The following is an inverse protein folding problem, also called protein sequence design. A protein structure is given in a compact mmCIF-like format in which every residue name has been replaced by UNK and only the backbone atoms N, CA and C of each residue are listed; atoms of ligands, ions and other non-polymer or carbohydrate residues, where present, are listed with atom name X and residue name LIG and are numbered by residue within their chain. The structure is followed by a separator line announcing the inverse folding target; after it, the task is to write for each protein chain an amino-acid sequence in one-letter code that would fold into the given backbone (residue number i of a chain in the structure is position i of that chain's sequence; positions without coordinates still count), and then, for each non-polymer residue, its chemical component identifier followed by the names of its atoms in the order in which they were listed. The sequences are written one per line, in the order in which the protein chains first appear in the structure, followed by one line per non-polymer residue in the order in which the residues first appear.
data_IF_953797007065
#
_entry.id   IF_953797007065
#
_cell.length_a   1.000
_cell.length_b   1.000
_cell.length_c   1.000
_cell.angle_alpha   90.00
_cell.angle_beta   90.00
_cell.angle_gamma   90.00
#
_symmetry.space_group_name_H-M   'P 1'
#
loop_
_entity.id
_entity.type
_entity.pdbx_description
1 polymer ?
#
# COMPACT_ATOMS: atom_id res chain seq x y z
N UNK A 1 63.95 -30.38 16.94
CA UNK A 1 62.61 -29.60 17.88
C UNK A 1 62.23 -29.34 15.83
N UNK A 2 60.77 -29.20 16.29
CA UNK A 2 59.82 -28.94 14.95
C UNK A 2 59.59 -27.51 14.81
N UNK A 3 59.17 -27.08 14.06
CA UNK A 3 58.87 -25.62 13.70
C UNK A 3 57.24 -25.82 14.20
N UNK A 4 56.13 -24.54 14.53
CA UNK A 4 55.12 -24.87 15.12
C UNK A 4 54.04 -25.10 13.97
N UNK A 5 53.56 -26.18 14.15
CA UNK A 5 52.48 -27.03 13.44
C UNK A 5 53.09 -28.10 13.12
N UNK A 6 54.02 -28.77 13.48
CA UNK A 6 54.39 -29.55 12.77
C UNK A 6 55.25 -30.90 14.24
N UNK A 7 54.80 -31.70 13.57
CA UNK A 7 55.57 -32.94 15.12
C UNK A 7 56.50 -33.37 14.42
N UNK A 8 57.59 -34.19 15.15
CA UNK A 8 58.30 -35.46 14.74
C UNK A 8 58.18 -37.03 14.89
N UNK A 9 57.96 -37.60 13.73
CA UNK A 9 57.46 -38.71 13.32
C UNK A 9 58.73 -39.51 12.79
N UNK A 10 59.48 -40.32 13.14
CA UNK A 10 60.28 -41.32 12.64
C UNK A 10 61.73 -40.26 12.20
N UNK A 11 62.18 -39.23 13.21
CA UNK A 11 63.14 -38.69 12.94
C UNK A 11 62.91 -37.47 11.39
N UNK A 12 61.65 -37.22 11.27
CA UNK A 12 61.24 -36.42 10.04
C UNK A 12 60.60 -35.36 10.52
N UNK A 13 60.08 -34.16 10.41
CA UNK A 13 59.04 -33.02 11.17
C UNK A 13 57.96 -33.19 9.79
N UNK A 14 57.10 -33.68 10.59
CA UNK A 14 55.55 -33.63 9.50
C UNK A 14 54.67 -32.64 9.76
N UNK A 15 53.81 -32.46 9.06
CA UNK A 15 52.62 -31.20 9.20
C UNK A 15 51.75 -32.05 10.36
N UNK A 16 51.39 -31.14 11.99
CA UNK A 16 50.44 -32.07 12.88
C UNK A 16 49.13 -31.44 12.44
N UNK A 17 48.16 -32.06 11.82
CA UNK A 17 46.87 -31.62 11.42
C UNK A 17 46.03 -32.37 12.48
N UNK A 18 45.41 -31.42 13.13
CA UNK A 18 44.69 -31.63 14.25
C UNK A 18 43.16 -32.15 14.12
N UNK A 19 42.58 -33.25 14.52
CA UNK A 19 41.17 -33.83 14.22
C UNK A 19 40.27 -32.86 14.36
N UNK A 20 38.94 -33.16 13.90
CA UNK A 20 38.05 -32.47 14.45
C UNK A 20 37.50 -31.69 16.02
N UNK A 21 37.57 -30.54 15.99
CA UNK A 21 37.25 -30.70 17.71
C UNK A 21 38.73 -30.47 18.61
N UNK A 22 39.54 -30.44 17.93
CA UNK A 22 41.03 -29.95 18.51
C UNK A 22 41.63 -29.13 17.81
N UNK A 23 42.06 -28.19 18.62
CA UNK A 23 43.14 -27.35 18.39
C UNK A 23 44.37 -27.14 18.80
N UNK A 24 45.23 -26.58 17.60
CA UNK A 24 47.01 -27.18 17.91
C UNK A 24 47.59 -26.04 19.33
N UNK A 25 48.00 -26.29 20.36
CA UNK A 25 48.48 -25.71 21.06
C UNK A 25 50.25 -25.54 20.93
N UNK A 26 50.06 -24.20 20.70
CA UNK A 26 51.72 -23.46 19.92
C UNK A 26 52.34 -23.19 21.28
N UNK A 27 52.06 -23.53 22.49
CA UNK A 27 52.90 -23.28 23.75
C UNK A 27 53.60 -24.03 24.15
N UNK A 28 53.58 -25.60 23.89
CA UNK A 28 54.38 -26.54 24.08
C UNK A 28 55.25 -26.90 23.22
N UNK A 29 56.00 -27.34 23.99
CA UNK A 29 57.27 -28.17 23.13
C UNK A 29 57.24 -29.77 23.64
N UNK A 30 56.68 -30.55 23.15
CA UNK A 30 56.62 -30.65 21.40
C UNK A 30 54.66 -29.57 21.29
N UNK A 31 55.03 -29.29 20.09
CA UNK A 31 53.65 -28.96 19.93
C UNK A 31 52.68 -30.30 19.97
N UNK A 32 51.44 -30.24 20.46
CA UNK A 32 50.21 -31.10 20.58
C UNK A 32 48.89 -30.56 20.08
N UNK A 33 47.83 -31.11 19.96
CA UNK A 33 46.73 -31.29 19.57
C UNK A 33 45.96 -31.62 21.00
N UNK A 34 44.87 -30.30 21.56
CA UNK A 34 44.24 -30.78 22.49
C UNK A 34 43.05 -30.39 22.47
N UNK A 35 42.56 -31.52 22.90
CA UNK A 35 40.87 -31.22 22.90
C UNK A 35 40.19 -30.04 23.61
N UNK A 36 39.33 -29.61 22.73
CA UNK A 36 38.03 -28.42 23.50
C UNK A 36 37.89 -28.10 24.72
N UNK A 37 38.33 -27.76 25.71
CA UNK A 37 38.28 -27.74 27.58
C UNK A 37 37.69 -29.33 27.94
N UNK A 38 38.90 -29.34 29.32
CA UNK A 38 38.53 -30.32 30.08
C UNK A 38 37.98 -29.95 31.07
N UNK A 39 37.08 -29.23 31.76
CA UNK A 39 36.00 -29.44 32.19
C UNK A 39 35.39 -28.11 32.49
N UNK A 40 33.91 -27.97 32.70
CA UNK A 40 32.50 -27.19 33.18
C UNK A 40 33.19 -26.52 34.36
N UNK A 41 32.97 -24.92 33.94
CA UNK A 41 33.21 -23.81 34.89
C UNK A 41 34.66 -23.20 35.34
N UNK A 42 35.18 -23.40 34.37
CA UNK A 42 36.53 -22.02 34.11
C UNK A 42 36.21 -20.81 33.30
N UNK A 43 36.83 -20.05 33.41
CA UNK A 43 36.44 -18.90 33.12
C UNK A 43 37.06 -18.50 32.01
N UNK A 44 35.91 -18.75 30.86
CA UNK A 44 35.72 -17.59 29.94
C UNK A 44 36.65 -18.30 28.00
N UNK A 45 35.59 -18.75 27.45
CA UNK A 45 35.53 -18.61 26.05
C UNK A 45 35.30 -17.70 25.63
N UNK A 46 36.00 -17.12 24.76
CA UNK A 46 36.13 -15.59 24.40
C UNK A 46 35.06 -15.30 22.97
N UNK A 47 34.32 -16.28 22.87
CA UNK A 47 33.66 -16.68 21.58
C UNK A 47 32.97 -17.88 21.68
N UNK A 48 31.11 -18.37 21.51
CA UNK A 48 30.82 -19.35 21.71
C UNK A 48 30.63 -19.92 20.03
N UNK A 49 30.48 -21.15 19.53
CA UNK A 49 30.19 -21.89 18.56
C UNK A 49 28.60 -21.20 18.02
N UNK A 50 28.33 -20.91 16.40
CA UNK A 50 27.28 -20.53 16.08
C UNK A 50 26.28 -20.99 16.99
N UNK A 51 25.08 -20.75 17.31
CA UNK A 51 23.87 -20.97 17.86
C UNK A 51 23.72 -21.43 19.36
N UNK A 52 24.75 -20.22 20.30
CA UNK A 52 25.12 -20.79 21.55
C UNK A 52 25.43 -19.10 22.22
N UNK A 53 25.17 -18.81 22.88
CA UNK A 53 25.77 -17.64 23.67
C UNK A 53 26.45 -17.61 24.87
N UNK A 54 27.28 -16.82 25.55
CA UNK A 54 27.96 -16.83 26.95
C UNK A 54 26.81 -15.93 27.96
N UNK A 55 26.65 -17.25 28.74
CA UNK A 55 25.81 -16.71 30.08
C UNK A 55 26.25 -15.51 30.90
N UNK A 56 25.96 -14.94 31.90
CA UNK A 56 26.56 -14.17 32.91
C UNK A 56 28.15 -14.66 33.65
N UNK A 57 27.62 -16.12 33.56
CA UNK A 57 28.54 -17.11 34.47
C UNK A 57 30.30 -17.25 32.75
N UNK A 58 29.86 -17.31 31.93
CA UNK A 58 30.79 -17.07 30.95
C UNK A 58 30.80 -18.64 30.52
N UNK A 59 29.70 -19.58 30.75
CA UNK A 59 29.64 -20.73 29.66
C UNK A 59 28.66 -20.65 28.48
N UNK A 60 28.95 -21.48 27.57
CA UNK A 60 28.09 -21.25 25.94
C UNK A 60 26.63 -22.35 26.38
N UNK A 61 25.92 -21.24 26.58
CA UNK A 61 24.12 -21.69 26.66
C UNK A 61 23.23 -21.65 25.78
N UNK A 62 22.72 -22.52 24.84
CA UNK A 62 22.11 -22.65 23.61
C UNK A 62 21.00 -21.42 23.44
N UNK A 63 21.36 -20.49 22.25
CA UNK A 63 20.76 -19.03 22.03
C UNK A 63 19.58 -19.85 22.21
N UNK A 64 18.67 -19.10 22.72
CA UNK A 64 17.18 -18.96 22.36
C UNK A 64 17.10 -18.79 20.52
N UNK A 65 16.39 -19.42 19.82
CA UNK A 65 16.30 -19.10 18.58
C UNK A 65 15.42 -17.90 18.02
N UNK A 66 16.52 -16.86 17.39
CA UNK A 66 15.94 -15.92 16.88
C UNK A 66 15.40 -15.70 15.65
N UNK A 67 14.07 -15.38 15.01
CA UNK A 67 13.26 -15.35 14.23
C UNK A 67 13.93 -13.97 13.81
N UNK A 68 13.30 -14.48 12.07
CA UNK A 68 13.03 -13.27 11.86
C UNK A 68 12.23 -12.96 11.05
N UNK A 69 11.19 -11.62 10.90
CA UNK A 69 10.24 -11.35 10.48
C UNK A 69 10.19 -10.18 9.44
N UNK A 70 10.34 -10.47 8.44
CA UNK A 70 10.41 -9.33 7.07
C UNK A 70 8.85 -8.18 7.08
N UNK A 71 9.00 -7.29 6.89
CA UNK A 71 7.13 -6.50 7.41
C UNK A 71 6.54 -6.85 8.30
N UNK A 72 6.69 -7.38 9.46
CA UNK A 72 6.21 -7.49 10.94
C UNK A 72 6.95 -7.66 12.24
N UNK A 73 6.14 -8.01 12.91
CA UNK A 73 6.44 -8.64 14.20
C UNK A 73 7.01 -9.89 14.27
N UNK A 74 8.44 -10.12 14.93
CA UNK A 74 8.84 -11.49 15.44
C UNK A 74 8.04 -12.45 16.19
N UNK A 75 7.33 -14.08 15.76
CA UNK A 75 6.64 -14.47 16.55
C UNK A 75 7.44 -15.25 17.60
N UNK A 76 6.99 -15.41 18.66
CA UNK A 76 7.45 -15.77 20.47
C UNK A 76 8.26 -17.43 20.46
N UNK A 77 7.80 -18.39 19.48
CA UNK A 77 7.75 -19.75 19.23
C UNK A 77 8.72 -20.07 18.49
N UNK A 78 9.77 -19.51 18.36
CA UNK A 78 11.14 -19.54 17.45
C UNK A 78 11.67 -20.74 17.92
N UNK A 79 11.27 -22.03 16.53
CA UNK A 79 12.47 -23.76 16.70
C UNK A 79 14.01 -23.42 16.38
N UNK A 80 13.93 -22.61 15.36
CA UNK A 80 14.84 -22.43 14.57
C UNK A 80 15.75 -20.73 14.14
N UNK A 81 17.02 -21.09 14.71
CA UNK A 81 17.41 -19.53 14.52
C UNK A 81 17.62 -19.17 13.01
N UNK A 82 17.37 -18.24 12.60
CA UNK A 82 17.05 -17.81 11.26
C UNK A 82 16.05 -18.27 10.63
N UNK A 83 14.90 -18.96 11.10
CA UNK A 83 13.33 -19.07 10.58
C UNK A 83 13.04 -17.93 10.31
N UNK A 84 11.77 -17.94 9.36
CA UNK A 84 11.14 -16.64 9.11
C UNK A 84 9.73 -17.02 10.15
N UNK A 85 9.50 -16.32 11.40
CA UNK A 85 8.21 -16.69 11.89
C UNK A 85 7.19 -15.12 12.16
N UNK A 86 6.17 -14.72 11.75
CA UNK A 86 5.88 -13.44 11.81
C UNK A 86 4.53 -13.81 12.65
N UNK A 87 4.59 -13.03 13.79
CA UNK A 87 2.85 -12.77 15.20
C UNK A 87 2.43 -11.73 14.87
N UNK A 88 2.47 -10.35 13.96
CA UNK A 88 1.87 -9.90 13.50
C UNK A 88 2.22 -9.00 12.32
N UNK A 89 1.77 -8.19 11.52
CA UNK A 89 2.33 -7.88 9.78
C UNK A 89 1.90 -6.47 9.54
N UNK A 90 2.77 -5.38 9.31
CA UNK A 90 2.18 -4.06 9.46
C UNK A 90 1.50 -4.02 8.10
N UNK A 91 0.95 -2.72 8.23
CA UNK A 91 0.00 -2.48 7.07
C UNK A 91 0.14 -2.62 6.24
N UNK A 92 -0.38 -3.11 5.12
CA UNK A 92 -0.42 -3.80 3.79
C UNK A 92 0.19 -5.03 3.58
N UNK A 93 0.50 -5.54 4.59
CA UNK A 93 0.71 -7.57 4.33
C UNK A 93 -0.51 -8.30 5.58
N UNK A 94 -0.93 -9.64 5.30
CA UNK A 94 -1.18 -10.29 6.06
C UNK A 94 -0.71 -11.88 6.50
N UNK A 95 -0.67 -12.41 7.31
CA UNK A 95 -0.25 -13.66 8.04
C UNK A 95 -0.61 -14.52 7.13
N UNK A 96 -0.01 -15.01 6.52
CA UNK A 96 -0.21 -16.59 5.46
C UNK A 96 1.21 -17.66 6.14
N UNK A 97 0.60 -18.72 6.75
CA UNK A 97 1.11 -19.48 7.03
C UNK A 97 3.15 -19.09 7.44
N UNK A 98 2.64 -18.15 8.51
CA UNK A 98 3.39 -17.47 9.67
C UNK A 98 4.86 -16.32 9.07
N UNK A 99 4.40 -16.28 7.66
CA UNK A 99 5.26 -14.83 7.28
C UNK A 99 3.94 -13.80 7.01
N UNK A 100 4.48 -12.73 6.83
CA UNK A 100 3.92 -11.30 5.87
C UNK A 100 4.04 -11.29 4.81
N UNK A 101 3.03 -11.71 4.16
CA UNK A 101 2.75 -11.60 2.36
C UNK A 101 2.17 -10.25 2.17
N UNK A 102 2.19 -9.52 0.53
CA UNK A 102 1.88 -8.41 0.49
C UNK A 102 0.05 -8.94 0.37
N UNK A 103 -0.66 -8.02 0.83
CA UNK A 103 -2.18 -7.72 0.67
C UNK A 103 -2.53 -7.13 -0.65
N UNK A 104 -3.23 -7.87 -1.19
CA UNK A 104 -3.52 -6.99 -2.08
C UNK A 104 -5.00 -7.24 -2.49
N UNK A 105 -5.94 -5.77 -2.22
CA UNK A 105 -7.22 -5.97 -2.04
C UNK A 105 -7.96 -6.19 -3.61
N UNK A 106 -8.80 -7.02 -3.48
CA UNK A 106 -9.78 -6.78 -5.12
C UNK A 106 -9.83 -5.53 -5.65
N UNK A 107 -10.60 -5.16 -6.89
CA UNK A 107 -11.32 -4.78 -7.48
C UNK A 107 -12.24 -4.55 -6.58
N UNK A 108 -12.89 -2.73 -6.57
CA UNK A 108 -13.71 -2.13 -5.42
C UNK A 108 -13.40 -2.10 -4.08
N UNK A 109 -12.48 -3.04 -3.90
CA UNK A 109 -12.14 -2.89 -2.31
C UNK A 109 -10.60 -1.91 -2.36
N UNK A 110 -10.29 -1.35 -0.98
CA UNK A 110 -8.79 -1.03 -0.28
C UNK A 110 -9.12 -1.16 0.70
N UNK A 111 -7.46 -1.49 1.29
CA UNK A 111 -6.95 -1.08 2.08
C UNK A 111 -7.30 -0.30 3.63
N UNK A 112 -8.39 -1.34 4.78
CA UNK A 112 -8.77 -0.47 5.86
C UNK A 112 -7.29 -0.38 6.57
N UNK A 113 -6.63 1.05 7.12
CA UNK A 113 -5.76 1.51 7.67
C UNK A 113 -5.61 1.01 9.14
N UNK A 114 -7.22 1.58 9.02
CA UNK A 114 -7.82 2.04 10.73
C UNK A 114 -8.36 0.54 11.21
N UNK A 115 -7.95 -0.51 10.96
CA UNK A 115 -8.21 -1.72 11.75
C UNK A 115 -7.44 -2.66 12.03
N UNK A 116 -6.89 -3.47 13.19
CA UNK A 116 -6.55 -4.38 13.07
C UNK A 116 -7.14 -5.93 13.33
N UNK A 117 -6.86 -6.58 12.72
CA UNK A 117 -5.96 -7.14 11.41
C UNK A 117 -6.27 -6.59 10.24
N UNK A 118 -5.39 -6.30 9.21
CA UNK A 118 -5.38 -5.60 8.05
C UNK A 118 -6.48 -6.12 7.28
N UNK A 119 -7.32 -6.20 6.88
CA UNK A 119 -8.51 -6.13 5.73
C UNK A 119 -8.52 -5.20 4.88
N UNK A 120 -9.40 -6.08 3.73
CA UNK A 120 -9.89 -5.38 2.54
C UNK A 120 -11.02 -4.75 3.10
N UNK A 121 -11.51 -3.71 2.76
CA UNK A 121 -13.15 -3.58 2.66
C UNK A 121 -13.47 -2.79 1.53
N UNK A 122 -14.80 -2.59 1.23
CA UNK A 122 -15.24 -2.04 -0.07
C UNK A 122 -14.82 -0.49 -0.36
N UNK A 123 -14.51 0.06 -1.79
CA UNK A 123 -14.67 1.60 -1.39
C UNK A 123 -15.85 1.75 -1.75
N UNK A 124 -15.45 3.49 -0.93
CA UNK A 124 -16.82 3.96 -0.52
C UNK A 124 -16.52 5.46 -1.74
N UNK A 125 -17.21 5.10 -2.65
CA UNK A 125 -17.10 6.90 -3.42
C UNK A 125 -18.33 7.27 -2.66
N UNK A 126 -18.12 9.04 -3.60
CA UNK A 126 -19.11 10.21 -2.85
C UNK A 126 -19.90 10.32 -4.38
N UNK A 127 -20.66 11.11 -4.21
CA UNK A 127 -21.60 11.47 -5.09
C UNK A 127 -22.64 12.78 -4.48
N UNK A 128 -21.95 13.99 -5.05
CA UNK A 128 -23.25 15.38 -4.96
C UNK A 128 -24.16 14.99 -5.98
N UNK A 129 -25.54 15.62 -5.39
CA UNK A 129 -26.70 15.76 -6.30
C UNK A 129 -26.77 14.43 -6.93
N UNK A 130 -26.84 13.38 -6.39
CA UNK A 130 -27.47 11.91 -6.96
C UNK A 130 -26.78 11.01 -5.89
N UNK A 131 -26.91 9.38 -6.52
CA UNK A 131 -26.67 8.34 -5.90
C UNK A 131 -24.81 8.04 -6.00
N UNK A 132 -24.23 7.83 -5.30
CA UNK A 132 -22.81 7.56 -5.52
C UNK A 132 -22.83 5.77 -5.90
N UNK A 133 -21.88 5.38 -6.92
CA UNK A 133 -21.54 3.78 -7.65
C UNK A 133 -21.22 2.98 -5.88
N UNK A 134 -21.35 1.76 -5.94
CA UNK A 134 -21.12 1.23 -4.80
C UNK A 134 -19.88 -0.29 -5.25
N UNK A 135 -19.50 -1.33 -4.55
CA UNK A 135 -19.02 -2.53 -4.91
C UNK A 135 -17.72 -2.27 -6.31
N UNK A 136 -18.24 -2.72 -6.87
CA UNK A 136 -16.91 -3.25 -7.81
C UNK A 136 -17.16 -2.04 -9.05
N UNK A 137 -18.16 -0.88 -9.17
CA UNK A 137 -18.29 0.00 -9.71
C UNK A 137 -17.79 1.13 -9.07
N UNK A 138 -17.42 1.59 -7.86
CA UNK A 138 -16.20 2.22 -7.91
C UNK A 138 -14.80 1.67 -7.19
N UNK A 139 -14.46 2.15 -8.46
CA UNK A 139 -12.93 1.82 -8.69
C UNK A 139 -12.19 2.22 -7.50
N UNK A 140 -12.07 3.39 -6.50
CA UNK A 140 -11.29 3.81 -5.95
C UNK A 140 -12.07 4.41 -4.81
N UNK A 141 -11.99 4.32 -3.24
CA UNK A 141 -12.49 4.95 -2.43
C UNK A 141 -12.05 6.20 -2.29
N UNK A 142 -13.25 7.07 -2.10
CA UNK A 142 -13.15 8.46 -2.26
C UNK A 142 -13.18 8.72 -3.48
N UNK A 143 -13.39 7.99 -5.05
CA UNK A 143 -13.90 8.69 -5.43
C UNK A 143 -15.44 9.57 -5.75
N UNK A 144 -15.59 10.79 -6.53
CA UNK A 144 -16.90 11.50 -6.44
C UNK A 144 -17.65 10.74 -8.16
N UNK A 145 -17.78 9.69 -7.98
CA UNK A 145 -18.08 8.66 -9.29
C UNK A 145 -19.97 8.35 -8.40
N UNK A 146 -20.79 8.96 -9.52
CA UNK A 146 -22.06 9.26 -9.78
C UNK A 146 -22.71 7.81 -10.52
N UNK A 147 -23.75 7.05 -9.50
CA UNK A 147 -24.61 6.02 -10.54
C UNK A 147 -25.81 6.58 -10.94
N UNK A 148 -26.37 7.07 -10.65
CA UNK A 148 -27.37 8.43 -10.61
C UNK A 148 -27.57 9.60 -10.39
N UNK A 149 -28.20 10.59 -11.00
CA UNK A 149 -28.55 12.06 -10.49
C UNK A 149 -29.72 11.91 -10.31
N UNK A 150 -29.99 13.07 -9.34
CA UNK A 150 -31.31 13.45 -8.61
C UNK A 150 -32.11 14.28 -9.66
N UNK A 151 -33.07 14.45 -9.51
CA UNK A 151 -33.81 15.53 -10.61
C UNK A 151 -33.19 16.88 -10.90
N UNK A 152 -33.08 17.39 -11.96
CA UNK A 152 -32.61 18.66 -12.07
C UNK A 152 -31.40 18.28 -12.66
N UNK A 153 -30.26 17.00 -12.15
CA UNK A 153 -29.10 16.93 -12.53
C UNK A 153 -28.95 16.14 -13.86
N UNK A 154 -27.60 15.86 -14.73
CA UNK A 154 -27.69 15.44 -15.52
C UNK A 154 -26.35 14.65 -15.18
N UNK A 155 -25.88 13.29 -15.88
CA UNK A 155 -24.85 12.36 -15.32
C UNK A 155 -23.73 13.29 -16.55
N UNK A 156 -22.39 13.73 -16.20
CA UNK A 156 -21.33 14.11 -17.01
C UNK A 156 -20.30 13.81 -16.70
N UNK A 157 -19.64 13.00 -17.20
CA UNK A 157 -17.98 12.50 -16.89
C UNK A 157 -17.97 11.89 -15.30
N UNK A 158 -18.94 11.32 -14.87
CA UNK A 158 -19.44 10.44 -13.83
C UNK A 158 -19.63 11.39 -12.77
N UNK A 159 -20.07 12.69 -12.94
CA UNK A 159 -20.92 13.58 -11.54
C UNK A 159 -22.61 14.27 -12.27
N UNK A 160 -22.99 14.66 -11.18
CA UNK A 160 -23.91 14.78 -11.32
C UNK A 160 -23.98 16.43 -12.01
N UNK A 161 -24.24 17.39 -12.79
CA UNK A 161 -24.42 18.57 -13.31
C UNK A 161 -25.33 18.98 -13.31
N UNK A 162 -25.82 20.44 -12.67
CA UNK A 162 -27.34 21.19 -12.78
C UNK A 162 -27.43 21.31 -14.33
N UNK A 163 -28.56 20.87 -14.70
CA UNK A 163 -29.02 20.77 -16.28
C UNK A 163 -30.61 22.01 -16.25
N UNK A 164 -30.23 22.93 -16.96
CA UNK A 164 -31.42 23.51 -17.13
C UNK A 164 -31.93 23.53 -17.33
N UNK A 165 -33.86 23.76 -17.29
CA UNK A 165 -35.16 23.61 -18.63
C UNK A 165 -34.76 24.84 -19.73
N UNK A 166 -35.59 24.23 -20.38
CA UNK A 166 -35.78 25.51 -21.80
C UNK A 166 -36.25 26.83 -21.41
N UNK A 167 -35.45 27.32 -21.71
CA UNK A 167 -35.97 28.75 -21.86
C UNK A 167 -35.11 29.29 -20.72
N UNK A 168 -33.66 28.90 -20.13
CA UNK A 168 -32.67 28.98 -19.49
C UNK A 168 -31.39 28.74 -20.01
N UNK A 169 -30.56 29.10 -19.46
CA UNK A 169 -29.22 28.37 -19.67
C UNK A 169 -27.99 29.12 -18.19
N UNK A 170 -27.01 27.86 -18.06
CA UNK A 170 -26.43 27.84 -17.24
C UNK A 170 -25.74 29.36 -16.79
N UNK A 171 -25.49 29.94 -15.74
CA UNK A 171 -24.83 31.19 -15.49
C UNK A 171 -23.03 30.55 -15.77
N UNK A 172 -22.27 31.32 -15.31
CA UNK A 172 -21.31 31.69 -15.90
C UNK A 172 -20.16 30.88 -14.66
N UNK A 173 -20.68 31.30 -13.48
CA UNK A 173 -20.13 30.12 -12.18
C UNK A 173 -20.52 28.88 -12.51
N UNK A 174 -21.63 28.11 -13.22
CA UNK A 174 -22.16 26.59 -13.28
C UNK A 174 -22.77 26.25 -12.19
N UNK A 175 -23.40 27.62 -11.43
CA UNK A 175 -24.40 27.04 -10.30
C UNK A 175 -25.70 26.79 -10.32
N UNK A 176 -26.17 27.86 -11.12
CA UNK A 176 -27.90 28.45 -11.27
C UNK A 176 -27.67 28.38 -12.45
N UNK A 177 -29.16 28.66 -12.93
CA UNK A 177 -30.15 28.45 -14.40
C UNK A 177 -30.85 29.79 -14.66
N UNK A 178 -30.23 30.29 -15.47
CA UNK A 178 -30.37 31.95 -15.72
C UNK A 178 -31.45 32.10 -16.86
N UNK A 179 -32.79 33.27 -16.95
CA UNK A 179 -33.57 33.22 -17.92
C UNK A 179 -32.88 33.76 -19.63
N UNK A 180 -32.97 32.92 -20.36
CA UNK A 180 -32.13 33.38 -21.44
C UNK A 180 -33.02 34.53 -22.16
N UNK A 181 -31.98 35.37 -22.30
CA UNK A 181 -32.04 36.82 -22.88
C UNK A 181 -31.90 36.45 -24.72
N UNK A 182 -33.06 36.74 -25.02
CA UNK A 182 -33.23 36.16 -26.80
C UNK A 182 -33.42 38.12 -27.38
N UNK A 183 -33.12 38.31 -28.19
CA UNK A 183 -33.09 39.89 -29.15
C UNK A 183 -34.21 39.23 -30.42
N UNK A 184 -34.79 40.41 -31.18
CA UNK A 184 -35.30 40.34 -32.13
C UNK A 184 -35.34 41.55 -32.93
N UNK A 185 -34.91 41.62 -34.39
CA UNK A 185 -34.81 42.65 -34.90
C UNK A 185 -36.06 42.77 -35.34
N UNK A 186 -36.60 43.78 -35.43
CA UNK A 186 -37.86 44.76 -36.17
C UNK A 186 -39.05 43.73 -35.77
N UNK A 187 -39.11 43.31 -34.23
CA UNK A 187 -40.02 43.07 -33.50
C UNK A 187 -39.78 42.86 -32.15
N UNK A 188 -41.04 42.14 -31.60
CA UNK A 188 -40.83 41.81 -30.23
C UNK A 188 -40.19 40.34 -29.75
N UNK A 189 -38.83 40.60 -28.75
CA UNK A 189 -38.27 39.23 -28.70
C UNK A 189 -39.16 38.35 -27.61
N UNK A 190 -38.67 37.15 -27.72
CA UNK A 190 -39.26 35.77 -27.09
C UNK A 190 -39.12 35.95 -25.66
N UNK A 191 -39.84 35.14 -24.61
CA UNK A 191 -39.33 35.58 -23.47
C UNK A 191 -39.82 33.52 -22.97
N UNK A 192 -39.19 33.45 -21.72
CA UNK A 192 -39.85 32.21 -21.36
C UNK A 192 -39.29 30.84 -22.35
N UNK A 193 -39.67 29.83 -21.54
CA UNK A 193 -39.54 28.92 -22.75
C UNK A 193 -39.54 29.04 -24.42
N UNK A 194 -40.06 30.00 -24.79
CA UNK A 194 -40.15 30.58 -26.51
C UNK A 194 -38.72 30.83 -26.98
N UNK A 195 -37.52 31.41 -25.21
CA UNK A 195 -36.49 31.96 -25.68
C UNK A 195 -35.64 30.37 -25.80
N UNK A 196 -35.28 29.47 -27.01
CA UNK A 196 -34.74 28.80 -26.74
C UNK A 196 -33.14 28.56 -26.74
N UNK A 197 -32.72 29.78 -26.97
CA UNK A 197 -31.21 29.95 -26.75
C UNK A 197 -30.71 31.31 -25.84
N UNK A 198 -29.66 30.95 -25.31
CA UNK A 198 -29.30 32.49 -24.86
C UNK A 198 -28.67 33.21 -25.89
N UNK A 199 -29.16 34.84 -25.89
CA UNK A 199 -28.55 35.68 -27.15
C UNK A 199 -28.65 35.34 -28.44
N UNK A 200 -30.02 34.58 -28.59
CA UNK A 200 -30.55 34.36 -29.94
C UNK A 200 -31.39 35.12 -30.75
N UNK A 201 -31.45 35.31 -31.65
CA UNK A 201 -32.53 36.54 -32.32
C UNK A 201 -33.27 35.27 -32.59
N UNK A 202 -34.29 35.66 -31.74
CA UNK A 202 -35.62 34.78 -31.62
C UNK A 202 -37.51 35.69 -31.83
N UNK A 203 -37.55 35.95 -32.46
CA UNK A 203 -39.16 36.84 -32.27
C UNK A 203 -40.18 36.06 -31.95
N UNK A 204 -40.85 36.69 -31.19
CA UNK A 204 -42.44 36.54 -30.49
C UNK A 204 -43.52 37.33 -31.89
N UNK A 205 -43.47 38.47 -32.30
CA UNK A 205 -44.37 38.66 -33.03
C UNK A 205 -43.08 39.95 -34.04
N UNK A 206 -43.38 39.92 -35.02
CA UNK A 206 -42.92 41.23 -36.27
C UNK A 206 -43.70 42.22 -35.84
N UNK A 207 -42.99 43.51 -36.46
CA UNK A 207 -43.26 44.64 -35.89
C UNK A 207 -44.22 45.24 -38.12
N UNK A 208 -45.08 46.16 -37.75
CA UNK A 208 -45.79 46.33 -38.78
C UNK A 208 -44.95 46.71 -39.89
N UNK A 209 -45.47 45.83 -40.96
CA UNK A 209 -44.54 45.80 -42.49
C UNK A 209 -43.21 44.80 -42.38
N UNK A 210 -43.27 44.13 -41.46
CA UNK A 210 -42.30 42.84 -41.72
C UNK A 210 -42.41 41.43 -41.10
N UNK A 211 -42.23 40.56 -41.94
CA UNK A 211 -43.50 39.23 -41.70
C UNK A 211 -42.02 38.36 -41.19
N UNK A 212 -42.73 36.78 -40.81
CA UNK A 212 -42.15 36.14 -39.84
C UNK A 212 -41.27 35.27 -41.21
N UNK A 213 -39.92 35.12 -40.96
CA UNK A 213 -39.27 33.82 -41.18
C UNK A 213 -38.11 33.12 -40.45
N UNK A 214 -38.70 32.34 -40.50
CA UNK A 214 -38.34 31.44 -39.06
C UNK A 214 -38.69 31.76 -37.85
N UNK A 215 -37.48 32.01 -37.17
CA UNK A 215 -37.06 32.71 -36.07
C UNK A 215 -37.40 34.48 -35.83
N UNK A 216 -36.80 34.88 -36.98
CA UNK A 216 -36.80 36.24 -37.51
C UNK A 216 -38.46 36.71 -38.24
N UNK A 217 -37.73 38.45 -37.79
CA UNK A 217 -38.32 39.38 -38.83
C UNK A 217 -37.14 39.96 -39.67
#
# INVERSE_FOLDING_TARGET
SCNVGFKLDGGECKLLICDAGKHLDTSSSPNTCVDNCTTHDTAKCKTCDSRYELDSNGACQAATPVCVCDHGTVGSTCTVHGSTLCASCNVGFKLDGGECKLLICDAGKHLDTSSSPNTCVDNVCSCLNGVAKAGTDCPMHGAHDCASCSSGYGLASGKCELVCPTGQHLNDAGTACEDNSCSCDFGSAATGAACTSNSANICSSCDSGYHANGNSC
#
